data_IF_876008180811
#
_entry.id   IF_876008180811
#
_cell.length_a   1.000
_cell.length_b   1.000
_cell.length_c   1.000
_cell.angle_alpha   90.00
_cell.angle_beta   90.00
_cell.angle_gamma   90.00
#
_symmetry.space_group_name_H-M   'P 1'
#
loop_
_entity.id
_entity.type
_entity.pdbx_description
1 polymer ?
#
# COMPACT_ATOMS: atom_id res chain seq x y z
N UNK A 1 3.67 -15.07 -5.62
CA UNK A 1 2.78 -13.86 -5.59
C UNK A 1 3.89 -12.91 -7.23
N UNK A 2 3.37 -12.35 -8.30
CA UNK A 2 3.87 -11.71 -8.94
C UNK A 2 3.96 -10.42 -8.70
N UNK A 3 5.47 -9.58 -8.45
CA UNK A 3 5.92 -8.65 -8.54
C UNK A 3 5.22 -7.35 -9.08
N UNK A 4 4.31 -6.43 -8.77
CA UNK A 4 3.95 -5.50 -9.59
C UNK A 4 4.85 -3.85 -9.48
N UNK A 5 5.47 -3.78 -10.71
CA UNK A 5 6.23 -2.61 -11.01
C UNK A 5 5.23 -1.58 -11.15
N UNK A 6 5.18 -0.69 -10.17
CA UNK A 6 4.40 0.54 -9.91
C UNK A 6 5.17 1.63 -9.87
N UNK A 7 4.95 2.38 -10.90
CA UNK A 7 5.93 3.67 -11.28
C UNK A 7 4.83 4.68 -10.44
N UNK A 8 5.50 5.45 -9.58
CA UNK A 8 4.77 6.35 -8.66
C UNK A 8 5.11 8.11 -8.96
N UNK A 9 4.58 8.62 -9.95
CA UNK A 9 5.30 9.62 -10.27
C UNK A 9 4.94 10.67 -9.49
N UNK A 10 6.06 11.59 -8.67
CA UNK A 10 6.51 12.53 -8.36
C UNK A 10 6.32 13.43 -6.81
N UNK A 11 6.77 13.03 -6.02
CA UNK A 11 6.30 13.48 -4.86
C UNK A 11 6.85 15.25 -4.90
N UNK A 12 6.21 16.73 -4.66
CA UNK A 12 6.70 17.87 -4.35
C UNK A 12 7.22 18.02 -3.37
N UNK A 13 8.22 18.09 -3.44
CA UNK A 13 8.40 18.94 -2.11
C UNK A 13 9.47 20.38 -2.23
N UNK A 14 8.90 20.64 -1.18
CA UNK A 14 9.04 22.70 -1.27
C UNK A 14 10.33 22.81 0.19
N UNK A 15 11.58 22.73 -0.74
CA UNK A 15 12.51 22.86 -0.04
C UNK A 15 13.04 24.72 1.04
N UNK A 16 13.01 24.21 2.12
CA UNK A 16 14.14 25.68 2.74
C UNK A 16 15.28 24.94 2.65
N UNK A 17 16.11 25.90 2.73
CA UNK A 17 17.38 26.31 2.61
C UNK A 17 18.84 25.00 3.04
N UNK A 18 19.26 24.62 1.89
CA UNK A 18 20.99 24.75 1.85
C UNK A 18 21.17 23.62 3.77
N UNK A 19 21.56 22.16 3.60
CA UNK A 19 22.60 21.75 3.50
C UNK A 19 22.42 20.34 2.92
N UNK A 20 23.73 19.57 2.89
CA UNK A 20 24.87 18.88 1.68
C UNK A 20 23.88 17.60 2.24
N UNK A 21 23.54 17.19 3.23
CA UNK A 21 23.08 16.08 3.43
C UNK A 21 21.25 16.43 3.32
N UNK A 22 20.92 16.88 2.51
CA UNK A 22 19.05 17.32 2.88
C UNK A 22 18.79 17.56 1.46
N UNK A 23 18.98 16.72 0.25
CA UNK A 23 18.49 16.41 -1.46
C UNK A 23 17.72 15.88 -0.97
N UNK A 24 16.76 16.16 -2.12
CA UNK A 24 15.05 16.23 -2.13
C UNK A 24 15.27 14.26 -2.38
N UNK A 25 15.92 13.62 -3.25
CA UNK A 25 16.35 12.17 -3.02
C UNK A 25 16.37 11.41 -1.93
N UNK A 26 17.37 12.56 -0.88
CA UNK A 26 17.64 11.58 0.46
C UNK A 26 16.14 11.96 1.55
N UNK A 27 15.48 12.79 1.35
CA UNK A 27 14.15 13.31 1.96
C UNK A 27 13.19 11.66 1.18
N UNK A 28 13.05 11.70 -0.02
CA UNK A 28 12.70 10.46 -0.47
C UNK A 28 12.53 9.22 -0.09
N UNK A 29 13.83 8.63 0.07
CA UNK A 29 14.97 7.80 0.72
C UNK A 29 14.58 7.45 2.44
N UNK A 30 14.56 8.26 2.81
CA UNK A 30 14.28 8.51 4.31
C UNK A 30 12.87 8.05 4.58
N UNK A 31 11.82 8.64 3.62
CA UNK A 31 10.17 8.08 3.65
C UNK A 31 10.11 6.85 3.49
N UNK A 32 11.06 6.28 2.51
CA UNK A 32 10.43 5.01 1.75
C UNK A 32 11.04 3.89 3.17
N UNK A 33 12.19 4.40 3.61
CA UNK A 33 12.72 3.52 4.87
C UNK A 33 11.99 3.67 6.10
N UNK A 34 10.98 4.59 6.44
CA UNK A 34 10.10 4.78 7.05
C UNK A 34 9.08 3.80 6.95
N UNK A 35 8.45 3.47 5.68
CA UNK A 35 7.90 2.29 5.29
C UNK A 35 8.19 1.15 5.63
N UNK A 36 9.59 0.64 5.04
CA UNK A 36 10.31 -0.33 5.39
C UNK A 36 10.51 -0.77 6.67
N UNK A 37 10.35 0.24 7.52
CA UNK A 37 10.85 -0.42 9.00
C UNK A 37 9.55 -0.06 9.60
N UNK A 38 8.48 0.13 8.79
CA UNK A 38 6.87 0.37 9.97
C UNK A 38 6.82 1.09 11.28
N UNK A 39 8.00 2.60 10.47
CA UNK A 39 7.48 3.69 11.39
C UNK A 39 6.53 3.51 12.13
N UNK A 40 6.51 4.12 13.22
CA UNK A 40 5.32 4.43 14.53
C UNK A 40 4.21 5.51 13.39
N UNK A 41 5.00 5.82 12.84
CA UNK A 41 3.77 7.15 12.09
C UNK A 41 3.17 6.97 10.84
N UNK A 42 3.83 6.02 10.30
CA UNK A 42 3.29 5.39 9.23
C UNK A 42 2.30 3.99 9.71
N UNK A 43 2.80 3.14 10.73
CA UNK A 43 1.54 3.04 11.47
C UNK A 43 0.64 3.18 12.00
N UNK A 44 0.95 4.57 12.85
CA UNK A 44 -0.65 4.50 13.20
C UNK A 44 -1.31 5.46 11.83
N UNK A 45 -1.15 5.86 10.54
CA UNK A 45 -1.40 6.53 9.82
C UNK A 45 -1.98 5.41 8.91
N UNK A 46 -2.02 4.47 9.10
CA UNK A 46 -2.46 3.05 8.68
C UNK A 46 -3.31 2.61 9.54
N UNK A 47 -3.16 2.84 10.87
CA UNK A 47 -4.52 2.37 12.04
C UNK A 47 -5.53 3.35 11.91
N UNK A 48 -5.01 4.94 11.67
CA UNK A 48 -6.47 5.78 10.68
C UNK A 48 -6.89 5.85 9.61
N UNK A 49 -6.35 5.11 8.84
CA UNK A 49 -6.92 4.72 7.53
C UNK A 49 -8.09 3.84 7.86
N UNK A 50 -7.70 2.68 8.56
CA UNK A 50 -8.70 1.28 8.69
C UNK A 50 -9.69 1.95 9.48
N UNK A 51 -9.68 2.98 10.95
CA UNK A 51 -10.75 3.31 11.53
C UNK A 51 -11.84 4.59 11.01
N UNK A 52 -11.69 4.78 10.26
CA UNK A 52 -12.02 5.36 8.99
C UNK A 52 -13.13 4.93 7.98
N UNK A 53 -12.57 3.36 8.08
CA UNK A 53 -13.04 2.32 6.66
C UNK A 53 -14.42 1.42 7.55
N UNK A 54 -15.62 1.40 6.80
CA UNK A 54 -17.33 1.37 7.48
C UNK A 54 -17.46 -0.08 7.14
N UNK A 55 -16.64 -0.85 5.89
CA UNK A 55 -16.39 -1.65 5.05
C UNK A 55 -16.18 -3.25 5.42
N UNK A 56 -15.01 -2.66 6.36
CA UNK A 56 -14.19 -4.26 6.95
C UNK A 56 -14.89 -3.93 8.61
N UNK A 57 -14.88 -5.74 8.67
CA UNK A 57 -15.23 -5.50 10.46
C UNK A 57 -14.11 -5.56 11.28
N UNK A 58 -13.74 -5.62 12.78
CA UNK A 58 -12.63 -5.49 13.21
C UNK A 58 -11.25 -6.68 12.89
N UNK A 59 -12.12 -7.94 12.55
CA UNK A 59 -11.11 -8.56 12.53
C UNK A 59 -10.16 -8.67 11.10
N UNK A 60 -10.79 -8.21 10.30
CA UNK A 60 -10.61 -7.97 8.76
C UNK A 60 -9.69 -6.77 8.44
N UNK A 61 -9.71 -6.05 9.56
CA UNK A 61 -8.89 -4.55 9.61
C UNK A 61 -7.84 -4.82 10.39
N UNK A 62 -7.36 -6.06 11.58
CA UNK A 62 -6.13 -6.64 11.68
C UNK A 62 -5.62 -7.43 10.78
N UNK A 63 -6.33 -7.91 9.93
CA UNK A 63 -5.84 -8.79 9.04
C UNK A 63 -4.98 -7.68 8.04
N UNK A 64 -6.02 -7.28 7.54
CA UNK A 64 -5.18 -5.55 6.32
C UNK A 64 -4.09 -5.15 6.97
N UNK A 65 -4.33 -4.80 7.99
CA UNK A 65 -3.04 -3.93 8.57
C UNK A 65 -1.71 -4.84 8.70
N UNK A 66 -2.14 -6.19 9.04
CA UNK A 66 -1.17 -7.02 9.05
C UNK A 66 -0.10 -7.38 7.46
N UNK A 67 -0.84 -7.87 6.64
CA UNK A 67 -0.76 -7.74 4.93
C UNK A 67 -0.11 -5.60 4.65
N UNK A 68 -0.51 -5.17 4.95
CA UNK A 68 0.04 -3.50 4.87
C UNK A 68 1.33 -3.27 5.13
N UNK A 69 1.47 -3.70 6.98
CA UNK A 69 3.06 -4.09 7.74
C UNK A 69 3.40 -5.11 6.69
N UNK A 70 3.48 -5.80 6.07
CA UNK A 70 4.69 -6.86 5.30
C UNK A 70 5.07 -6.30 3.87
N UNK A 71 3.71 -5.69 2.89
CA UNK A 71 4.10 -5.08 2.16
C UNK A 71 5.10 -3.77 2.05
N UNK A 72 4.50 -3.30 3.43
CA UNK A 72 5.41 -2.19 3.44
C UNK A 72 7.02 -2.54 4.05
N UNK A 73 7.42 -3.66 4.31
CA UNK A 73 8.47 -3.95 4.79
C UNK A 73 8.93 -4.96 3.63
N UNK A 74 8.97 -5.06 2.42
CA UNK A 74 9.37 -5.85 1.82
C UNK A 74 8.99 -5.10 0.29
N UNK A 75 8.38 -3.74 0.19
CA UNK A 75 8.99 -2.94 -1.04
C UNK A 75 10.36 -2.51 -1.18
N UNK A 76 10.11 -2.69 -2.90
CA UNK A 76 11.70 -2.15 -2.74
C UNK A 76 11.80 -1.00 -3.37
N UNK A 77 12.60 -0.40 -3.74
CA UNK A 77 12.55 1.20 -4.35
C UNK A 77 13.61 1.42 -5.56
N UNK A 78 13.78 2.24 -6.41
CA UNK A 78 14.57 2.39 -7.22
C UNK A 78 14.32 4.15 -7.60
N UNK A 79 15.21 5.39 -7.23
CA UNK A 79 15.35 6.54 -8.02
C UNK A 79 15.84 6.50 -9.32
N UNK A 80 14.84 6.69 -10.24
CA UNK A 80 15.01 7.05 -11.58
C UNK A 80 15.24 8.68 -11.97
N UNK A 81 14.94 9.92 -11.61
CA UNK A 81 15.31 10.76 -11.77
C UNK A 81 15.25 11.94 -10.49
N UNK A 82 16.08 13.31 -10.36
CA UNK A 82 15.67 14.28 -9.40
C UNK A 82 15.51 15.34 -10.72
N UNK A 83 14.75 16.45 -10.19
CA UNK A 83 14.37 17.59 -10.98
C UNK A 83 14.13 18.66 -9.72
N UNK A 84 14.77 19.37 -9.76
CA UNK A 84 14.92 21.20 -9.28
C UNK A 84 14.43 21.89 -9.87
N UNK A 85 13.80 22.75 -9.31
CA UNK A 85 13.53 23.87 -9.88
C UNK A 85 12.85 25.19 -8.62
N UNK A 86 14.09 26.02 -8.38
CA UNK A 86 13.65 27.01 -7.44
C UNK A 86 13.54 26.20 -6.05
N UNK A 87 12.61 26.16 -5.39
CA UNK A 87 12.10 26.07 -4.30
C UNK A 87 11.67 25.10 -4.13
N UNK A 88 10.96 24.25 -5.27
CA UNK A 88 10.64 22.57 -5.59
C UNK A 88 11.57 21.65 -6.12
N UNK A 89 11.10 20.60 -5.82
CA UNK A 89 11.62 19.78 -6.53
C UNK A 89 11.17 18.08 -6.72
N UNK A 90 11.20 17.27 -8.00
CA UNK A 90 10.32 16.32 -8.15
C UNK A 90 11.10 15.12 -8.09
N UNK A 91 11.22 13.73 -7.29
CA UNK A 91 12.08 12.78 -7.14
C UNK A 91 11.05 11.67 -8.24
N UNK A 92 11.70 11.25 -8.68
CA UNK A 92 10.79 10.24 -9.62
C UNK A 92 11.18 8.66 -9.20
N UNK A 93 10.42 8.00 -8.72
CA UNK A 93 10.34 6.63 -7.69
C UNK A 93 9.99 6.01 -8.36
N UNK A 94 10.41 4.60 -8.82
CA UNK A 94 10.17 3.03 -9.22
C UNK A 94 9.99 2.46 -7.93
N UNK A 95 9.22 1.92 -7.46
CA UNK A 95 8.58 1.35 -6.46
C UNK A 95 8.04 -0.45 -7.21
N UNK A 96 8.77 -1.33 -6.47
CA UNK A 96 8.14 -2.85 -6.77
C UNK A 96 7.17 -3.20 -5.46
N UNK A 97 6.25 -3.80 -5.15
CA UNK A 97 5.19 -4.48 -4.41
C UNK A 97 5.00 -5.66 -5.17
N UNK A 98 4.04 -6.57 -4.21
CA UNK A 98 3.50 -7.75 -4.69
C UNK A 98 1.99 -7.06 -5.08
N UNK A 99 1.75 -8.16 -6.47
CA UNK A 99 0.32 -7.77 -6.92
C UNK A 99 -0.48 -8.03 -6.28
N UNK A 100 -1.38 -7.42 -5.45
CA UNK A 100 -2.53 -8.37 -5.04
C UNK A 100 -3.81 -8.51 -5.79
N UNK A 101 -3.45 -6.80 -6.57
CA UNK A 101 -4.38 -7.57 -7.75
C UNK A 101 -5.11 -8.45 -8.54
N UNK A 102 -3.88 -9.11 -8.78
CA UNK A 102 -4.21 -10.72 -9.30
C UNK A 102 -5.07 -11.62 -7.88
N UNK A 103 -4.12 -11.66 -7.20
CA UNK A 103 -4.88 -12.19 -5.98
C UNK A 103 -6.58 -12.02 -6.11
N UNK A 104 -6.94 -10.60 -6.08
CA UNK A 104 -8.17 -10.12 -6.20
C UNK A 104 -9.20 -10.58 -7.08
N UNK A 105 -8.46 -11.19 -8.54
CA UNK A 105 -9.36 -11.22 -9.30
C UNK A 105 -9.50 -12.88 -9.07
N UNK A 106 -8.32 -13.40 -8.61
CA UNK A 106 -8.28 -14.88 -8.70
C UNK A 106 -9.65 -15.23 -8.07
N UNK A 107 -10.18 -14.29 -6.31
CA UNK A 107 -11.01 -14.64 -5.90
C UNK A 107 -12.63 -14.49 -6.62
N UNK A 108 -12.54 -13.61 -7.27
CA UNK A 108 -13.93 -12.61 -7.73
C UNK A 108 -13.86 -13.77 -9.19
N UNK A 109 -12.63 -14.45 -9.34
CA UNK A 109 -13.17 -15.44 -10.16
C UNK A 109 -14.14 -17.04 -9.74
N UNK A 110 -13.13 -17.07 -8.43
CA UNK A 110 -14.04 -18.21 -7.65
C UNK A 110 -15.19 -17.48 -7.56
N UNK A 111 -15.53 -16.15 -6.70
CA UNK A 111 -17.06 -16.48 -6.28
C UNK A 111 -17.81 -16.44 -7.81
N UNK A 112 -17.83 -16.00 -8.99
CA UNK A 112 -17.82 -15.99 -10.19
C UNK A 112 -18.39 -17.86 -10.41
N UNK A 113 -17.71 -18.38 -10.13
CA UNK A 113 -17.66 -19.48 -11.29
C UNK A 113 -18.23 -20.54 -9.76
N UNK A 114 -17.88 -20.27 -8.49
CA UNK A 114 -17.89 -20.83 -7.47
C UNK A 114 -18.86 -20.49 -6.27
N UNK A 115 -19.95 -19.80 -6.46
CA UNK A 115 -20.50 -18.82 -5.76
C UNK A 115 -21.11 -19.43 -4.42
N UNK A 116 -21.37 -20.45 -4.33
CA UNK A 116 -21.83 -21.36 -3.54
C UNK A 116 -20.93 -21.37 -2.18
N UNK A 117 -19.29 -21.33 -2.16
CA UNK A 117 -18.51 -21.02 -1.55
C UNK A 117 -18.94 -19.84 -0.65
N UNK A 118 -19.42 -18.88 -0.97
CA UNK A 118 -20.03 -17.51 -0.49
C UNK A 118 -21.12 -16.99 0.05
N UNK A 119 -21.65 -18.43 0.24
CA UNK A 119 -23.28 -17.98 0.32
C UNK A 119 -23.57 -18.90 1.59
N UNK A 120 -24.31 -18.18 2.66
CA UNK A 120 -24.74 -18.48 3.98
C UNK A 120 -26.27 -19.62 4.00
N UNK A 121 -26.68 -20.08 5.08
CA UNK A 121 -27.38 -20.75 5.06
C UNK A 121 -28.55 -20.43 4.69
N UNK A 122 -29.22 -18.92 4.20
CA UNK A 122 -30.38 -18.83 3.70
C UNK A 122 -30.15 -18.46 1.89
N UNK A 123 -28.71 -18.46 1.20
CA UNK A 123 -28.32 -18.79 0.02
C UNK A 123 -28.18 -17.84 -0.85
N UNK A 124 -28.47 -16.32 0.49
CA UNK A 124 -27.43 -15.44 -0.11
C UNK A 124 -25.88 -15.50 0.07
N UNK A 125 -25.38 -14.27 -0.74
CA UNK A 125 -24.24 -13.91 -0.68
C UNK A 125 -23.64 -13.32 0.75
N UNK A 126 -22.42 -14.09 0.87
CA UNK A 126 -22.16 -13.45 2.11
C UNK A 126 -20.69 -12.74 2.55
N UNK A 127 -21.10 -11.89 2.38
CA UNK A 127 -20.22 -10.28 2.54
C UNK A 127 -18.51 -10.48 2.83
N UNK A 128 -18.92 -11.29 4.32
CA UNK A 128 -17.95 -11.57 5.31
C UNK A 128 -17.22 -12.39 4.77
N UNK A 129 -17.57 -13.58 4.65
CA UNK A 129 -16.73 -15.10 3.76
C UNK A 129 -15.80 -14.21 2.43
N UNK A 130 -16.41 -13.28 1.81
CA UNK A 130 -16.21 -12.99 0.19
C UNK A 130 -14.74 -12.37 1.11
N UNK A 131 -14.86 -11.49 1.68
CA UNK A 131 -13.78 -9.90 2.45
C UNK A 131 -12.92 -11.13 2.84
N UNK A 132 -12.82 -12.14 3.76
CA UNK A 132 -12.12 -13.04 4.25
C UNK A 132 -11.09 -13.67 3.48
N UNK A 133 -11.67 -13.85 2.40
CA UNK A 133 -10.42 -14.54 1.52
C UNK A 133 -10.46 -13.82 0.11
N UNK A 134 -10.42 -12.22 0.48
CA UNK A 134 -9.39 -11.29 0.00
C UNK A 134 -8.69 -10.77 0.79
N UNK A 135 -8.51 -10.76 1.66
CA UNK A 135 -7.38 -10.44 2.82
C UNK A 135 -6.27 -11.49 3.37
#
# INVERSE_FOLDING_TARGET
MKKLLLVLFGLVFIIGCANLMNTPTKKVEYLLSKYQKNDDDVIKQLDSSLLSNTVLIIEQKDRYKEIMKRQYKDLTYKIKNEAIDGKTAVVEVEIEVYDYGQAITEIEDKLVNNSELYKDAAGEINSVLYNDDKL
#
